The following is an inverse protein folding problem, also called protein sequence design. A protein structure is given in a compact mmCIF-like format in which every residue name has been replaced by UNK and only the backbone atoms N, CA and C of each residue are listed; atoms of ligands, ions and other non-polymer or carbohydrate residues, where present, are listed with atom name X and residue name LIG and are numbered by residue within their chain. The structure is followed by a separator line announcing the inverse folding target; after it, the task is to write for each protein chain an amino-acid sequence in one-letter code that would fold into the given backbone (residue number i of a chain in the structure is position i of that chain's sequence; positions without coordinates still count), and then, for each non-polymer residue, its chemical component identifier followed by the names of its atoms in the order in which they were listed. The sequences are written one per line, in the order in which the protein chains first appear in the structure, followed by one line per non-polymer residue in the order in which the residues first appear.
data_IF_215571917544
#
_entry.id   IF_215571917544
#
_cell.length_a   1.000
_cell.length_b   1.000
_cell.length_c   1.000
_cell.angle_alpha   90.00
_cell.angle_beta   90.00
_cell.angle_gamma   90.00
#
_symmetry.space_group_name_H-M   'P 1'
#
loop_
_entity.id
_entity.type
_entity.pdbx_description
1 polymer ?
#
# COMPACT_ATOMS: atom_id res chain seq x y z
N UNK A 1 26.15 -24.43 54.89
CA UNK A 1 25.57 -23.03 54.46
C UNK A 1 26.06 -22.39 53.18
N UNK A 2 27.42 -22.01 52.81
CA UNK A 2 27.87 -21.62 51.96
C UNK A 2 27.81 -22.12 50.56
N UNK A 3 27.73 -23.47 50.32
CA UNK A 3 27.72 -24.36 49.60
C UNK A 3 26.35 -23.99 48.87
N UNK A 4 25.01 -23.64 49.56
CA UNK A 4 23.86 -23.68 49.50
C UNK A 4 23.34 -22.60 48.89
N UNK A 5 24.09 -21.66 49.52
CA UNK A 5 23.98 -20.09 48.95
C UNK A 5 24.23 -19.75 47.46
N UNK A 6 25.59 -20.70 47.03
CA UNK A 6 26.33 -20.67 46.29
C UNK A 6 25.68 -20.72 44.75
N UNK A 7 24.14 -22.22 44.94
CA UNK A 7 23.63 -23.05 44.35
C UNK A 7 22.28 -22.14 44.26
N UNK A 8 21.87 -21.54 44.94
CA UNK A 8 20.60 -20.23 44.78
C UNK A 8 20.96 -19.45 43.82
N UNK A 9 22.20 -18.93 44.56
CA UNK A 9 22.74 -17.23 43.14
C UNK A 9 23.06 -18.37 41.92
N UNK A 10 23.88 -19.33 41.94
CA UNK A 10 23.47 -19.69 39.86
C UNK A 10 22.20 -20.13 39.53
N UNK A 11 21.29 -20.53 40.37
CA UNK A 11 20.39 -21.01 39.94
C UNK A 11 19.20 -19.43 39.69
N UNK A 12 19.56 -18.51 40.01
CA UNK A 12 18.69 -17.45 39.89
C UNK A 12 19.42 -16.64 38.88
N UNK A 13 20.63 -16.43 38.65
CA UNK A 13 21.24 -15.59 37.66
C UNK A 13 21.31 -16.82 36.01
N UNK A 14 20.75 -18.36 36.13
CA UNK A 14 20.71 -18.91 34.63
C UNK A 14 18.99 -18.90 34.56
N UNK A 15 17.97 -18.76 35.69
CA UNK A 15 16.62 -18.24 35.05
C UNK A 15 16.70 -16.92 34.51
N UNK A 16 17.62 -16.17 35.38
CA UNK A 16 17.62 -14.47 34.71
C UNK A 16 18.26 -14.35 33.42
N UNK A 17 19.07 -15.53 33.04
CA UNK A 17 19.60 -15.57 31.49
C UNK A 17 19.00 -16.11 30.68
N UNK A 18 17.74 -17.51 31.05
CA UNK A 18 17.21 -17.89 29.85
C UNK A 18 15.85 -16.96 29.52
N UNK A 19 15.83 -16.13 30.57
CA UNK A 19 14.43 -15.07 30.45
C UNK A 19 15.29 -14.38 29.07
N UNK A 20 16.39 -13.65 29.89
CA UNK A 20 16.97 -12.67 28.83
C UNK A 20 17.11 -13.40 27.07
N UNK A 21 17.34 -14.72 26.82
CA UNK A 21 17.54 -15.22 25.83
C UNK A 21 16.42 -15.36 25.20
N UNK A 22 15.12 -15.87 26.04
CA UNK A 22 13.57 -15.94 25.55
C UNK A 22 13.39 -14.81 25.08
N UNK A 23 12.96 -13.76 25.60
CA UNK A 23 13.01 -12.27 25.28
C UNK A 23 14.26 -12.13 24.04
N UNK A 24 15.11 -11.93 23.51
CA UNK A 24 15.80 -11.45 22.86
C UNK A 24 15.18 -12.41 21.58
N UNK A 25 15.28 -13.61 21.75
CA UNK A 25 14.65 -14.69 20.66
C UNK A 25 13.17 -14.23 19.98
N UNK A 26 12.32 -13.80 21.21
CA UNK A 26 10.74 -13.13 20.65
C UNK A 26 11.18 -11.65 20.26
N UNK A 27 11.84 -10.90 20.05
CA UNK A 27 12.36 -9.71 19.79
C UNK A 27 12.92 -10.09 17.95
N UNK A 28 13.60 -10.78 17.86
CA UNK A 28 14.38 -11.22 16.46
C UNK A 28 13.20 -11.51 16.24
N UNK A 29 12.44 -12.72 16.08
CA UNK A 29 11.02 -12.93 15.46
C UNK A 29 10.64 -11.86 15.02
N UNK A 30 9.73 -10.68 16.20
CA UNK A 30 8.68 -9.97 15.56
C UNK A 30 9.63 -8.98 14.95
N UNK A 31 11.16 -8.21 14.76
CA UNK A 31 11.41 -7.87 13.94
C UNK A 31 12.14 -8.57 12.52
N UNK A 32 12.05 -9.76 12.31
CA UNK A 32 12.07 -10.45 11.37
C UNK A 32 10.46 -10.41 10.68
N UNK A 33 9.63 -10.40 11.24
CA UNK A 33 8.04 -10.14 10.94
C UNK A 33 7.79 -8.75 10.14
N UNK A 34 8.27 -7.91 11.31
CA UNK A 34 8.04 -6.64 10.63
C UNK A 34 9.01 -6.16 9.75
N UNK A 35 10.12 -6.26 9.12
CA UNK A 35 11.08 -6.53 7.86
C UNK A 35 10.04 -7.13 6.80
N UNK A 36 9.57 -8.13 6.86
CA UNK A 36 8.76 -8.79 6.04
C UNK A 36 7.45 -7.78 5.43
N UNK A 37 6.62 -7.09 6.57
CA UNK A 37 5.77 -5.96 6.57
C UNK A 37 5.62 -4.82 6.16
N UNK A 38 7.21 -4.24 5.96
CA UNK A 38 7.26 -3.72 5.32
C UNK A 38 7.94 -3.81 4.25
N UNK A 39 8.57 -4.18 3.30
CA UNK A 39 8.96 -5.17 2.20
C UNK A 39 7.80 -5.44 0.76
N UNK A 40 6.71 -6.14 1.84
CA UNK A 40 5.26 -6.36 1.10
C UNK A 40 4.61 -4.70 1.34
N UNK A 41 5.04 -4.12 1.48
CA UNK A 41 4.05 -2.45 2.05
C UNK A 41 4.53 -1.43 0.72
N UNK A 42 5.62 -1.62 0.62
CA UNK A 42 6.67 -1.54 -0.28
C UNK A 42 6.49 -1.79 -1.80
N UNK A 43 6.55 -2.61 -1.64
CA UNK A 43 5.97 -3.71 -2.63
C UNK A 43 4.65 -3.53 -3.52
N UNK A 44 3.43 -3.51 -2.79
CA UNK A 44 2.14 -2.62 -2.59
C UNK A 44 2.30 -0.97 -2.98
N UNK A 45 3.26 -0.70 -2.39
CA UNK A 45 3.26 0.86 -2.84
C UNK A 45 3.36 1.11 -4.34
N UNK A 46 4.68 0.46 -4.86
CA UNK A 46 5.13 0.51 -6.06
C UNK A 46 4.19 0.03 -7.18
N UNK A 47 3.44 -0.79 -6.71
CA UNK A 47 2.13 -1.40 -7.36
C UNK A 47 1.01 -0.44 -7.59
N UNK A 48 0.64 0.42 -6.32
CA UNK A 48 -0.34 1.56 -6.30
C UNK A 48 -0.14 2.60 -7.53
N UNK A 49 1.33 3.04 -7.31
CA UNK A 49 2.02 4.05 -8.42
C UNK A 49 2.04 4.05 -9.48
N UNK A 50 2.47 2.80 -10.18
CA UNK A 50 2.12 1.98 -11.52
C UNK A 50 0.68 1.91 -11.68
N UNK A 51 -0.07 1.58 -11.08
CA UNK A 51 -1.85 1.82 -11.61
C UNK A 51 -2.16 3.21 -12.02
N UNK A 52 -1.75 3.88 -10.86
CA UNK A 52 -2.43 5.76 -10.83
C UNK A 52 -2.09 6.15 -12.44
N UNK A 53 -0.48 6.05 -12.91
CA UNK A 53 0.35 6.05 -13.62
C UNK A 53 -0.50 5.54 -14.87
N UNK A 54 -1.15 4.32 -15.16
CA UNK A 54 -2.07 3.51 -16.02
C UNK A 54 -3.41 4.34 -16.27
N UNK A 55 -3.72 4.84 -14.86
CA UNK A 55 -5.36 5.54 -15.22
C UNK A 55 -5.09 6.87 -15.65
N UNK A 56 -3.96 7.66 -15.16
CA UNK A 56 -4.00 8.76 -15.58
C UNK A 56 -3.81 8.91 -16.97
N UNK A 57 -2.99 8.11 -17.65
CA UNK A 57 -2.81 7.36 -19.35
C UNK A 57 -4.05 6.90 -20.38
N UNK A 58 -4.72 6.29 -19.38
CA UNK A 58 -6.32 5.92 -19.73
C UNK A 58 -7.25 7.32 -20.00
N UNK A 59 -7.08 7.89 -18.74
CA UNK A 59 -8.03 9.35 -18.89
C UNK A 59 -8.09 9.93 -19.96
N UNK A 60 -6.28 10.22 -20.23
CA UNK A 60 -6.09 11.63 -21.30
C UNK A 60 -6.58 10.67 -22.46
N UNK A 61 -6.93 9.04 -22.86
CA UNK A 61 -7.04 9.03 -23.79
C UNK A 61 -8.88 8.91 -24.20
N UNK A 62 -9.37 8.62 -23.26
CA UNK A 62 -10.92 8.78 -22.83
C UNK A 62 -11.65 10.14 -22.57
N UNK A 63 -10.74 11.02 -22.29
CA UNK A 63 -10.75 12.40 -22.57
C UNK A 63 -10.45 13.16 -24.33
N UNK A 64 -9.53 12.40 -24.55
CA UNK A 64 -9.41 12.93 -26.15
C UNK A 64 -10.58 12.07 -27.28
N UNK A 65 -11.10 11.27 -26.85
CA UNK A 65 -11.83 10.45 -27.36
C UNK A 65 -13.19 11.07 -27.32
N UNK A 66 -13.52 11.54 -26.43
CA UNK A 66 -14.80 12.43 -25.77
C UNK A 66 -14.84 13.43 -26.90
N UNK A 67 -13.44 14.26 -26.86
CA UNK A 67 -13.14 15.74 -27.43
C UNK A 67 -13.43 15.91 -29.50
N UNK A 68 -12.57 14.51 -29.50
CA UNK A 68 -13.01 14.33 -31.03
C UNK A 68 -14.20 13.74 -31.04
N UNK A 69 -15.46 13.62 -30.64
CA UNK A 69 -16.55 13.49 -30.91
C UNK A 69 -17.63 14.48 -30.63
N UNK A 70 -16.90 15.37 -29.64
CA UNK A 70 -17.64 16.45 -29.55
C UNK A 70 -17.32 17.39 -30.92
N UNK A 71 -16.14 17.15 -31.60
CA UNK A 71 -16.03 17.66 -33.00
C UNK A 71 -16.73 17.69 -34.20
N UNK A 72 -17.42 16.57 -34.04
CA UNK A 72 -18.82 16.19 -34.95
C UNK A 72 -19.76 17.48 -35.49
N UNK A 73 -20.09 17.50 -36.53
CA UNK A 73 -21.26 18.26 -37.24
C UNK A 73 -22.24 17.71 -37.64
N UNK A 74 -23.00 18.86 -38.04
CA UNK A 74 -24.09 18.27 -38.57
C UNK A 74 -25.19 17.27 -38.05
N UNK A 75 -25.78 16.11 -39.31
CA UNK A 75 -26.04 14.99 -39.09
C UNK A 75 -25.32 14.03 -37.62
N UNK A 76 -24.38 14.14 -37.43
CA UNK A 76 -23.29 13.68 -37.33
C UNK A 76 -23.03 13.94 -35.63
N UNK A 77 -23.65 15.29 -35.25
CA UNK A 77 -23.38 15.69 -33.82
C UNK A 77 -24.48 15.14 -32.65
N UNK A 78 -24.66 13.73 -32.56
CA UNK A 78 -25.68 12.96 -31.45
C UNK A 78 -24.77 12.68 -30.36
N UNK A 79 -25.37 13.22 -29.51
CA UNK A 79 -25.33 12.64 -28.18
C UNK A 79 -25.57 10.89 -28.42
N UNK A 80 -25.15 10.35 -28.51
CA UNK A 80 -24.74 8.63 -28.51
C UNK A 80 -24.62 7.76 -27.00
N UNK A 81 -25.18 6.92 -26.98
CA UNK A 81 -24.56 6.05 -26.26
C UNK A 81 -23.43 6.09 -25.21
N UNK A 82 -22.07 5.82 -26.72
CA UNK A 82 -21.01 6.11 -25.91
C UNK A 82 -20.31 7.21 -25.86
N UNK A 83 -21.20 8.28 -25.95
CA UNK A 83 -20.33 10.14 -25.76
C UNK A 83 -20.89 9.59 -24.12
N UNK A 84 -21.95 9.38 -23.62
CA UNK A 84 -22.57 9.19 -22.26
C UNK A 84 -21.77 8.11 -21.23
N UNK A 85 -21.46 6.77 -22.01
CA UNK A 85 -20.21 5.93 -21.67
C UNK A 85 -18.89 6.39 -21.05
N UNK A 86 -18.16 7.17 -22.26
CA UNK A 86 -17.21 7.89 -21.92
C UNK A 86 -17.41 9.05 -20.94
N UNK A 87 -18.22 9.83 -20.58
CA UNK A 87 -18.65 10.79 -19.56
C UNK A 87 -18.62 10.15 -18.38
N UNK A 88 -19.46 8.85 -18.18
CA UNK A 88 -19.31 7.91 -16.95
C UNK A 88 -18.06 7.18 -16.86
N UNK A 89 -17.52 6.85 -17.52
CA UNK A 89 -15.99 6.32 -17.50
C UNK A 89 -14.57 7.34 -17.08
N UNK A 90 -14.59 8.60 -17.71
CA UNK A 90 -14.50 9.67 -16.68
C UNK A 90 -14.36 9.68 -15.59
N UNK A 91 -15.63 10.16 -15.20
CA UNK A 91 -15.75 10.00 -13.85
C UNK A 91 -15.76 9.33 -12.79
N UNK A 92 -15.46 7.94 -13.36
CA UNK A 92 -15.01 6.58 -12.37
C UNK A 92 -13.91 6.44 -12.85
N UNK A 93 -13.06 6.89 -13.40
CA UNK A 93 -11.17 7.06 -13.75
C UNK A 93 -11.06 8.08 -12.61
N UNK A 94 -11.45 9.24 -12.47
CA UNK A 94 -11.24 10.51 -11.96
C UNK A 94 -11.32 10.03 -10.28
N UNK A 95 -11.97 9.35 -10.06
CA UNK A 95 -12.55 8.92 -8.81
C UNK A 95 -11.62 7.84 -7.88
N UNK A 96 -11.36 6.83 -8.93
CA UNK A 96 -10.14 5.62 -8.80
C UNK A 96 -8.41 6.86 -8.30
N UNK A 97 -8.63 7.53 -9.58
CA UNK A 97 -7.03 8.41 -9.44
C UNK A 97 -7.01 9.03 -7.60
N UNK A 98 -8.12 9.62 -7.32
CA UNK A 98 -8.35 10.30 -6.09
C UNK A 98 -7.85 9.33 -5.42
N UNK A 99 -8.47 8.25 -4.91
CA UNK A 99 -8.70 7.32 -4.09
C UNK A 99 -7.01 6.84 -4.11
N UNK A 100 -7.04 6.27 -4.75
CA UNK A 100 -5.28 6.52 -5.13
C UNK A 100 -4.04 6.92 -4.71
N UNK A 101 -4.55 8.21 -5.09
CA UNK A 101 -3.75 9.43 -4.88
C UNK A 101 -3.18 9.19 -3.01
N UNK A 102 -4.74 9.05 -2.26
CA UNK A 102 -4.67 9.32 -1.24
C UNK A 102 -4.27 8.13 0.02
N UNK A 103 -4.38 6.58 -0.72
CA UNK A 103 -3.79 5.63 -0.45
C UNK A 103 -2.78 5.81 -0.44
N UNK A 104 -1.86 6.20 -1.72
CA UNK A 104 -0.22 6.53 -1.91
C UNK A 104 0.04 7.32 -0.57
N UNK A 105 -0.11 8.29 -0.34
CA UNK A 105 0.00 9.38 1.07
C UNK A 105 0.12 8.62 2.21
N UNK A 106 -1.19 7.68 2.65
CA UNK A 106 -1.33 7.20 3.52
C UNK A 106 -0.09 6.13 4.34
N UNK A 107 -0.02 5.52 2.52
CA UNK A 107 1.13 4.30 2.85
C UNK A 107 2.29 4.90 2.82
N UNK A 108 3.02 6.14 2.28
CA UNK A 108 3.73 6.55 2.70
C UNK A 108 4.37 7.05 4.25
N UNK A 109 3.32 7.53 4.86
CA UNK A 109 2.78 7.83 6.36
C UNK A 109 3.21 6.87 6.97
N UNK A 110 2.85 5.57 6.79
CA UNK A 110 2.95 4.18 7.40
C UNK A 110 4.07 3.76 7.36
N UNK A 111 5.11 4.12 6.55
CA UNK A 111 6.22 3.82 5.83
C UNK A 111 7.42 4.56 6.76
N UNK A 112 7.06 5.85 7.35
CA UNK A 112 7.90 6.39 7.72
C UNK A 112 8.42 6.27 9.08
#
# INVERSE_FOLDING_TARGET
MIALAKRYFLYAINQRLDHIQNWKGELEVKRSELEKEIDSTETYLVRIEKRLQSLQDNLHITQTTLANREKRYDIDLVHDDVQKDLIMEISAIQGAITLLSRTIEQTKEQLR
#
